data_IF_968051869423
#
_entry.id   IF_968051869423
#
_cell.length_a   1.000
_cell.length_b   1.000
_cell.length_c   1.000
_cell.angle_alpha   90.00
_cell.angle_beta   90.00
_cell.angle_gamma   90.00
#
_symmetry.space_group_name_H-M   'P 1'
#
loop_
_entity.id
_entity.type
_entity.pdbx_description
1 polymer ?
#
# COMPACT_ATOMS: atom_id res chain seq x y z
N UNK A 1 -34.85 -28.99 0.27
CA UNK A 1 -34.64 -28.71 1.76
C UNK A 1 -32.73 -27.90 0.77
N UNK A 2 -32.53 -26.80 0.77
CA UNK A 2 -31.32 -26.16 -0.08
C UNK A 2 -30.36 -26.23 0.96
N UNK A 3 -29.36 -27.03 0.72
CA UNK A 3 -28.11 -27.21 2.00
C UNK A 3 -27.14 -25.72 1.04
N UNK A 4 -27.31 -24.81 2.10
CA UNK A 4 -26.05 -23.32 1.92
C UNK A 4 -24.90 -24.01 2.91
N UNK A 5 -24.16 -24.51 2.32
CA UNK A 5 -23.10 -24.43 2.44
C UNK A 5 -22.20 -23.34 2.51
N UNK A 6 -22.20 -23.02 4.23
CA UNK A 6 -21.28 -21.67 4.63
C UNK A 6 -19.90 -22.05 4.45
N UNK A 7 -20.02 -20.97 2.80
CA UNK A 7 -18.18 -20.70 2.79
C UNK A 7 -17.51 -20.66 4.19
N UNK A 8 -16.94 -21.20 4.53
CA UNK A 8 -15.71 -20.70 6.05
C UNK A 8 -15.33 -19.45 5.39
N UNK A 9 -15.71 -18.02 6.27
CA UNK A 9 -14.84 -17.18 6.68
C UNK A 9 -13.14 -17.10 5.88
N UNK A 10 -12.79 -16.98 4.60
CA UNK A 10 -11.62 -16.87 4.30
C UNK A 10 -10.86 -16.27 5.95
N UNK A 11 -9.89 -16.65 6.00
CA UNK A 11 -9.26 -16.32 7.02
C UNK A 11 -8.40 -15.22 6.44
N UNK A 12 -8.89 -14.09 6.49
CA UNK A 12 -8.01 -12.62 6.28
C UNK A 12 -7.16 -12.70 7.02
N UNK A 13 -6.08 -12.64 6.98
CA UNK A 13 -4.95 -12.36 7.69
C UNK A 13 -4.76 -10.85 8.14
N UNK A 14 -5.80 -9.89 8.99
CA UNK A 14 -5.35 -8.83 9.46
C UNK A 14 -3.84 -9.19 9.75
N UNK A 15 -2.99 -7.37 9.32
CA UNK A 15 -1.89 -7.17 10.04
C UNK A 15 -1.90 -6.60 11.11
N UNK A 16 -1.29 -7.56 12.12
CA UNK A 16 -1.65 -7.06 13.88
C UNK A 16 -0.47 -5.84 14.02
N UNK A 17 -0.79 -4.65 13.75
CA UNK A 17 -0.59 -3.79 14.12
C UNK A 17 0.26 -3.28 15.85
N UNK A 18 1.49 -3.46 16.26
CA UNK A 18 1.92 -3.18 17.50
C UNK A 18 1.73 -1.55 17.60
N UNK A 19 1.81 -1.03 18.86
CA UNK A 19 1.78 0.07 19.51
C UNK A 19 2.74 0.76 19.36
N UNK A 20 4.15 0.37 19.67
CA UNK A 20 5.41 1.18 19.13
C UNK A 20 5.17 1.15 17.80
N UNK A 21 4.69 0.65 16.69
CA UNK A 21 4.61 0.92 15.38
C UNK A 21 3.62 1.89 15.11
N UNK A 22 2.45 2.18 16.18
CA UNK A 22 1.51 3.11 15.97
C UNK A 22 1.80 4.53 16.47
N UNK A 23 2.60 4.20 17.64
CA UNK A 23 3.39 5.60 18.03
C UNK A 23 4.24 6.35 17.03
N UNK A 24 5.21 5.56 16.40
CA UNK A 24 5.97 5.76 15.40
C UNK A 24 5.04 6.61 14.09
N UNK A 25 4.06 5.98 13.69
CA UNK A 25 3.16 6.74 12.64
C UNK A 25 2.21 7.75 13.35
N UNK A 26 2.73 7.80 13.94
CA UNK A 26 1.62 9.35 14.69
C UNK A 26 2.64 10.76 13.88
N UNK A 27 3.85 10.18 14.60
CA UNK A 27 4.62 11.30 14.17
C UNK A 27 4.46 11.76 12.20
N UNK A 28 4.27 10.79 11.41
CA UNK A 28 3.89 11.20 10.00
C UNK A 28 2.25 12.05 10.01
N UNK A 29 2.77 12.36 8.77
CA UNK A 29 1.35 13.26 8.13
C UNK A 29 0.36 12.04 7.68
N UNK A 30 -0.65 12.33 8.13
CA UNK A 30 -1.87 11.28 7.64
C UNK A 30 -2.00 10.94 6.49
N UNK A 31 -1.06 11.10 5.37
CA UNK A 31 -1.57 10.83 4.19
C UNK A 31 0.05 9.87 3.81
N UNK A 32 1.17 9.94 4.83
CA UNK A 32 2.14 8.98 4.78
C UNK A 32 1.54 8.07 5.80
N UNK A 33 1.29 8.03 6.79
CA UNK A 33 0.50 7.28 8.03
C UNK A 33 -0.74 6.35 6.73
N UNK A 34 -1.55 6.38 5.96
CA UNK A 34 -2.74 5.87 5.08
C UNK A 34 -1.87 4.96 4.23
N UNK A 35 -0.75 5.48 3.61
CA UNK A 35 -0.18 4.98 2.75
C UNK A 35 0.57 3.90 3.77
N UNK A 36 1.60 3.69 4.65
CA UNK A 36 2.21 2.73 5.41
C UNK A 36 1.48 1.88 5.76
N UNK A 37 0.33 2.00 6.13
CA UNK A 37 -0.71 0.91 6.52
C UNK A 37 -0.74 0.07 5.33
N UNK A 38 -1.84 1.14 4.16
CA UNK A 38 -2.16 0.24 2.96
C UNK A 38 -1.10 -0.85 2.58
N UNK A 39 0.51 -0.20 2.81
CA UNK A 39 1.59 -1.32 2.29
C UNK A 39 1.31 -2.22 3.10
N UNK A 40 1.69 -2.36 4.37
CA UNK A 40 1.94 -3.48 5.14
C UNK A 40 0.35 -4.59 5.41
N UNK A 41 -0.97 -4.11 4.73
CA UNK A 41 -2.06 -5.01 4.81
C UNK A 41 -1.81 -5.59 3.22
N UNK A 42 -1.13 -5.02 2.47
CA UNK A 42 -0.80 -5.43 1.13
C UNK A 42 0.28 -6.83 0.87
N UNK A 43 1.23 -6.43 1.91
CA UNK A 43 2.43 -7.28 2.16
C UNK A 43 2.49 -6.98 3.58
N UNK A 44 2.13 -8.51 4.11
CA UNK A 44 2.15 -8.44 5.70
C UNK A 44 3.35 -9.40 6.05
N UNK A 45 3.86 -9.90 5.12
CA UNK A 45 5.44 -11.04 5.29
C UNK A 45 6.47 -10.58 4.56
N UNK A 46 6.55 -9.38 3.51
CA UNK A 46 7.98 -8.68 3.03
C UNK A 46 8.22 -9.63 2.38
N UNK A 47 7.04 -10.18 0.99
CA UNK A 47 7.76 -11.03 -0.03
C UNK A 47 8.66 -10.68 -1.63
N UNK A 48 7.89 -8.84 -1.18
CA UNK A 48 8.39 -8.16 -1.59
C UNK A 48 7.28 -7.34 -2.65
N UNK A 49 6.74 -6.30 -2.51
CA UNK A 49 5.38 -5.88 -3.26
C UNK A 49 5.72 -4.83 -4.40
N UNK A 50 5.56 -5.22 -5.87
CA UNK A 50 5.42 -3.81 -6.66
C UNK A 50 4.23 -3.14 -6.46
N UNK A 51 4.55 -2.38 -6.57
CA UNK A 51 3.28 -0.99 -6.47
C UNK A 51 3.30 -0.37 -6.98
N UNK A 52 2.05 0.20 -7.89
CA UNK A 52 1.84 1.25 -8.65
C UNK A 52 0.96 2.45 -7.93
N UNK A 53 1.92 3.52 -7.92
CA UNK A 53 1.07 4.82 -7.49
C UNK A 53 -0.05 5.67 -8.20
N UNK A 54 -0.38 5.02 -9.02
CA UNK A 54 -1.80 5.49 -9.01
C UNK A 54 -2.99 4.25 -8.59
N UNK A 55 -2.51 3.14 -9.16
CA UNK A 55 -3.88 1.83 -7.85
C UNK A 55 -3.71 2.87 -6.75
N UNK A 56 -2.68 2.92 -5.89
CA UNK A 56 -2.16 3.31 -4.54
C UNK A 56 -3.61 4.96 -4.37
N UNK A 57 -3.29 5.93 -5.29
CA UNK A 57 -3.73 6.79 -4.98
C UNK A 57 -5.48 6.63 -5.35
N UNK A 58 -5.82 5.90 -6.24
CA UNK A 58 -6.98 5.71 -6.72
C UNK A 58 -7.55 4.96 -4.91
N UNK A 59 -6.92 4.04 -4.85
CA UNK A 59 -7.51 3.22 -3.53
C UNK A 59 -7.65 4.56 -1.78
N UNK A 60 -6.64 4.65 -2.17
CA UNK A 60 -6.47 5.79 -1.05
C UNK A 60 -7.37 6.84 -1.01
N UNK A 61 -8.00 7.58 -2.50
CA UNK A 61 -9.19 8.80 -2.82
C UNK A 61 -7.68 9.97 -2.21
N UNK A 62 -6.32 9.62 -2.87
CA UNK A 62 -5.41 10.82 -2.82
C UNK A 62 -4.87 11.38 -3.97
N UNK A 63 -4.55 12.47 -3.94
CA UNK A 63 -3.78 12.85 -5.76
C UNK A 63 -2.43 12.06 -5.65
N UNK A 64 -1.69 11.37 -6.94
CA UNK A 64 -0.85 10.92 -7.14
C UNK A 64 0.68 11.60 -6.00
N UNK A 65 0.68 12.79 -6.70
CA UNK A 65 1.81 13.73 -6.34
C UNK A 65 1.80 13.39 -4.27
N UNK A 66 0.72 14.01 -4.16
CA UNK A 66 0.36 13.55 -2.30
C UNK A 66 1.25 11.95 -2.14
N UNK A 67 0.96 10.96 -2.76
CA UNK A 67 1.58 9.98 -2.80
C UNK A 67 2.88 9.20 -3.02
N UNK A 68 3.51 10.32 -4.14
CA UNK A 68 4.91 10.22 -4.65
C UNK A 68 5.50 10.82 -3.06
N UNK A 69 5.00 12.42 -2.48
CA UNK A 69 5.55 12.89 -1.74
C UNK A 69 5.64 11.91 -0.62
N UNK A 70 5.01 11.36 0.03
CA UNK A 70 4.41 10.33 1.08
C UNK A 70 5.55 9.10 0.84
N UNK A 71 5.86 8.67 0.31
CA UNK A 71 6.80 7.40 -0.81
C UNK A 71 7.72 8.10 -0.36
N UNK A 72 8.45 9.22 -0.77
CA UNK A 72 9.78 9.98 -0.93
C UNK A 72 10.11 9.82 0.92
N UNK A 73 9.45 10.75 1.37
CA UNK A 73 9.12 10.61 3.24
C UNK A 73 9.50 9.23 4.11
N UNK A 74 8.66 8.43 3.49
CA UNK A 74 8.96 7.06 4.12
C UNK A 74 10.07 6.52 3.99
N UNK A 75 10.82 6.75 2.41
CA UNK A 75 12.33 6.18 2.23
C UNK A 75 13.05 6.95 2.66
N UNK A 76 12.71 8.30 2.63
CA UNK A 76 14.40 9.02 3.73
C UNK A 76 14.21 8.92 4.97
N UNK A 77 12.66 8.63 5.75
CA UNK A 77 12.77 7.76 6.77
C UNK A 77 13.07 6.73 7.50
N UNK A 78 13.56 5.40 6.94
CA UNK A 78 13.78 4.28 6.24
C UNK A 78 12.84 2.77 6.62
N UNK A 79 11.71 3.68 6.56
CA UNK A 79 10.59 2.86 7.31
C UNK A 79 10.37 1.58 5.88
N UNK A 80 10.56 2.03 4.67
CA UNK A 80 10.37 1.07 3.55
C UNK A 80 11.59 0.16 3.77
N UNK A 81 12.87 0.42 4.54
CA UNK A 81 13.66 -0.32 4.63
C UNK A 81 13.70 -1.60 5.59
N UNK A 82 13.48 -1.10 6.66
CA UNK A 82 13.04 -1.97 7.79
C UNK A 82 11.89 -2.95 7.80
N UNK A 83 10.73 -2.96 6.76
CA UNK A 83 9.41 -3.42 6.80
C UNK A 83 9.58 -4.33 5.79
N UNK A 84 9.95 -4.21 4.01
CA UNK A 84 9.98 -4.56 2.73
C UNK A 84 10.71 -4.88 2.57
N UNK A 85 11.34 -6.37 2.17
CA UNK A 85 12.51 -6.96 1.20
C UNK A 85 12.62 -5.66 -0.38
N UNK A 86 11.68 -5.32 -0.65
CA UNK A 86 11.89 -4.88 -1.98
C UNK A 86 10.30 -3.99 -2.38
N UNK A 87 10.45 -2.57 -2.19
CA UNK A 87 9.39 -1.86 -3.03
C UNK A 87 9.62 -1.45 -3.90
N UNK A 88 9.18 -1.68 -5.30
CA UNK A 88 9.37 -1.50 -6.67
C UNK A 88 8.13 -0.08 -7.00
N UNK A 89 8.40 0.53 -7.11
CA UNK A 89 7.75 1.52 -7.91
C UNK A 89 7.86 1.65 -9.43
N UNK A 90 6.50 0.54 -9.99
CA UNK A 90 6.65 1.19 -11.83
C UNK A 90 6.13 2.12 -11.66
N UNK A 91 6.83 2.51 -12.43
CA UNK A 91 6.28 4.29 -13.41
C UNK A 91 5.33 3.37 -14.18
N UNK A 92 4.11 3.94 -14.12
CA UNK A 92 3.06 3.38 -15.29
C UNK A 92 4.08 4.59 -16.50
N UNK A 93 4.70 3.87 -17.65
CA UNK A 93 4.55 4.09 -18.90
C UNK A 93 3.15 5.00 -19.43
N UNK A 94 2.73 5.71 -19.29
CA UNK A 94 1.65 6.65 -20.01
C UNK A 94 1.41 5.72 -21.03
N UNK A 95 0.24 5.26 -21.43
CA UNK A 95 -0.40 4.84 -22.31
C UNK A 95 -0.17 5.78 -23.50
N UNK A 96 0.85 5.70 -24.69
CA UNK A 96 1.00 6.41 -25.75
C UNK A 96 0.40 5.73 -26.43
N UNK A 97 -0.77 5.55 -27.60
CA UNK A 97 -1.05 4.88 -28.20
C UNK A 97 -2.51 4.55 -27.69
N UNK A 98 -3.55 5.61 -27.98
CA UNK A 98 -4.36 4.94 -29.26
C UNK A 98 -5.33 6.44 -29.54
N UNK A 99 -5.21 7.21 -30.88
CA UNK A 99 -5.78 8.13 -31.36
C UNK A 99 -5.17 7.99 -32.60
N UNK A 100 -5.13 7.41 -33.24
CA UNK A 100 -5.32 7.43 -34.97
C UNK A 100 -6.57 6.71 -35.29
N UNK A 101 -7.52 7.55 -35.69
CA UNK A 101 -9.10 7.12 -36.75
C UNK A 101 -9.66 8.81 -37.44
#
# INVERSE_FOLDING_TARGET
MNNISCASPTSEKFYKLTEAEYLAALQLKPAERDLLFYLRVRDPFGDGLEINVAEIAEALGRHRATINSALNVLRKQGWLEHGFKTVRTIALKTKEAIAEA
#
